data_IF_660609894899
#
_entry.id   IF_660609894899
#
_cell.length_a   1.000
_cell.length_b   1.000
_cell.length_c   1.000
_cell.angle_alpha   90.00
_cell.angle_beta   90.00
_cell.angle_gamma   90.00
#
_symmetry.space_group_name_H-M   'P 1'
#
loop_
_entity.id
_entity.type
_entity.pdbx_description
1 polymer ?
#
# COMPACT_ATOMS: atom_id res chain seq x y z
N UNK A 1 4.87 -1.47 0.53
CA UNK A 1 4.87 -0.46 0.91
C UNK A 1 5.05 -0.41 2.40
N UNK A 2 5.56 -2.01 2.87
CA UNK A 2 5.26 -1.90 4.44
C UNK A 2 6.67 -1.24 5.08
N UNK A 3 7.30 -0.55 4.84
CA UNK A 3 8.74 0.24 5.17
C UNK A 3 9.58 -0.71 6.15
N UNK A 4 9.90 -0.40 7.26
CA UNK A 4 10.66 -1.12 8.15
C UNK A 4 9.60 -1.91 9.17
N UNK A 5 8.37 -2.23 9.07
CA UNK A 5 7.46 -3.35 9.40
C UNK A 5 7.03 -2.93 10.54
N UNK A 6 6.79 -1.44 11.34
CA UNK A 6 6.26 -0.93 12.48
C UNK A 6 4.81 -1.57 12.17
N UNK A 7 3.81 -1.34 11.46
CA UNK A 7 2.41 -1.97 11.68
C UNK A 7 2.21 -3.54 12.07
N UNK A 8 3.39 -3.97 11.01
CA UNK A 8 3.31 -5.53 11.29
C UNK A 8 3.73 -6.24 12.52
N UNK A 9 4.59 -5.22 13.51
CA UNK A 9 5.40 -5.39 14.32
C UNK A 9 4.26 -5.28 15.26
N UNK A 10 3.65 -4.37 15.51
CA UNK A 10 2.41 -4.11 16.73
C UNK A 10 1.50 -4.68 15.95
N UNK A 11 1.18 -5.44 15.12
CA UNK A 11 0.37 -6.09 14.93
C UNK A 11 0.16 -7.36 15.34
N UNK A 12 1.76 -7.86 15.30
CA UNK A 12 2.42 -9.22 16.10
C UNK A 12 2.26 -9.39 17.31
N UNK A 13 2.13 -8.01 18.20
CA UNK A 13 2.55 -8.23 19.82
C UNK A 13 0.84 -8.23 20.30
N UNK A 14 -0.24 -8.20 19.31
CA UNK A 14 -1.91 -7.86 19.93
C UNK A 14 -2.14 -9.49 19.31
N UNK A 15 -1.44 -9.90 18.45
CA UNK A 15 -2.17 -11.21 17.60
C UNK A 15 -0.83 -12.19 17.28
N UNK A 16 -0.32 -13.04 18.40
CA UNK A 16 0.39 -13.62 18.29
C UNK A 16 0.83 -14.68 17.49
N UNK A 17 -0.37 -15.52 17.13
CA UNK A 17 -0.52 -16.15 15.50
C UNK A 17 -0.15 -16.08 14.75
N UNK A 18 0.08 -14.60 14.17
CA UNK A 18 -0.03 -13.99 12.96
C UNK A 18 1.48 -14.56 11.94
N UNK A 19 0.67 -14.82 11.06
CA UNK A 19 2.18 -15.41 9.54
C UNK A 19 2.40 -13.75 9.21
N UNK A 20 3.34 -13.14 8.92
CA UNK A 20 3.45 -11.98 8.28
C UNK A 20 4.56 -12.14 7.57
N UNK A 21 3.86 -10.86 6.59
CA UNK A 21 4.16 -10.70 5.28
C UNK A 21 4.42 -9.59 4.95
N UNK A 22 5.84 -8.60 4.86
CA UNK A 22 5.77 -7.21 4.29
C UNK A 22 6.43 -7.30 2.70
N UNK A 23 6.28 -6.23 1.71
CA UNK A 23 7.23 -5.89 0.90
C UNK A 23 7.65 -4.28 0.83
N UNK A 24 8.43 -3.93 1.04
CA UNK A 24 8.77 -2.56 0.23
C UNK A 24 10.32 -2.60 -0.57
N UNK A 25 10.29 -1.35 -1.12
CA UNK A 25 10.97 -0.91 -2.35
C UNK A 25 12.43 -0.58 -2.19
N UNK A 26 12.67 -0.12 -1.08
CA UNK A 26 13.49 0.32 -0.15
C UNK A 26 13.91 -0.40 1.07
N UNK A 27 15.50 -0.59 0.15
CA UNK A 27 16.53 -1.67 0.66
C UNK A 27 16.57 -1.44 2.00
N UNK A 28 17.02 0.01 2.23
CA UNK A 28 17.47 0.81 3.47
C UNK A 28 16.62 0.26 4.60
N UNK A 29 14.59 0.50 4.44
CA UNK A 29 14.14 -0.03 5.16
C UNK A 29 13.77 -1.47 5.65
N UNK A 30 13.81 -2.72 4.87
CA UNK A 30 14.15 -3.56 5.15
C UNK A 30 15.23 -3.93 5.76
N UNK A 31 16.48 -3.75 5.69
CA UNK A 31 18.03 -4.14 6.07
C UNK A 31 17.58 -3.39 7.63
N UNK A 32 16.71 -2.08 8.09
CA UNK A 32 16.95 -1.71 9.25
C UNK A 32 15.57 -1.91 9.59
N UNK A 33 14.67 -2.48 9.30
CA UNK A 33 13.80 -3.25 10.33
C UNK A 33 13.78 -4.13 11.51
N UNK A 34 13.23 -4.42 12.79
CA UNK A 34 13.18 -5.07 14.05
C UNK A 34 13.70 -6.77 13.08
N UNK A 35 15.10 -7.16 14.39
CA UNK A 35 15.37 -8.38 13.81
C UNK A 35 14.42 -9.54 13.95
N UNK A 36 13.22 -9.69 14.74
CA UNK A 36 12.05 -10.19 14.78
C UNK A 36 11.20 -10.40 13.30
N UNK A 37 11.46 -9.16 12.54
CA UNK A 37 10.85 -9.22 10.88
C UNK A 37 11.34 -9.58 9.97
N UNK A 38 13.16 -9.03 9.78
CA UNK A 38 13.53 -9.62 9.14
C UNK A 38 13.10 -11.09 7.59
N UNK A 39 12.97 -11.98 8.62
CA UNK A 39 12.44 -12.69 7.42
C UNK A 39 11.16 -12.67 6.78
N UNK A 40 10.42 -11.85 7.62
CA UNK A 40 9.05 -11.87 6.93
C UNK A 40 9.39 -10.55 5.80
N UNK A 41 9.94 -10.01 6.26
CA UNK A 41 9.84 -8.69 5.24
C UNK A 41 10.93 -9.38 3.75
N UNK A 42 10.42 -8.57 2.48
CA UNK A 42 10.76 -8.92 1.20
C UNK A 42 11.23 -7.53 0.41
N UNK A 43 12.47 -6.94 -0.01
CA UNK A 43 12.22 -5.85 -1.10
C UNK A 43 11.86 -6.26 -1.89
N UNK A 44 10.80 -5.94 -3.02
CA UNK A 44 10.72 -5.26 -3.40
C UNK A 44 9.87 -4.53 -4.27
N UNK A 45 9.44 -4.60 -5.47
CA UNK A 45 8.84 -2.85 -6.68
C UNK A 45 7.50 -3.41 -6.89
N UNK A 46 6.64 -2.61 -6.43
CA UNK A 46 5.36 -2.24 -7.24
C UNK A 46 4.60 -2.55 -8.42
N UNK A 47 5.92 -1.97 -8.94
CA UNK A 47 5.72 -1.74 -10.53
C UNK A 47 6.00 -3.53 -11.50
N UNK A 48 6.52 -4.00 -10.99
CA UNK A 48 6.93 -5.32 -11.32
C UNK A 48 5.62 -6.53 -10.32
N UNK A 49 5.86 -7.76 -11.26
CA UNK A 49 5.08 -9.04 -10.45
C UNK A 49 5.52 -9.39 -8.78
N UNK A 50 4.42 -9.34 -8.68
CA UNK A 50 4.58 -9.54 -6.91
C UNK A 50 5.14 -11.17 -6.77
N UNK A 51 6.02 -10.73 -5.53
CA UNK A 51 6.74 -12.28 -5.35
C UNK A 51 6.03 -13.41 -4.39
N UNK A 52 4.79 -13.30 -4.71
CA UNK A 52 3.47 -13.83 -4.02
C UNK A 52 2.68 -14.79 -5.02
N UNK A 53 3.39 -15.53 -5.77
CA UNK A 53 2.63 -15.80 -6.81
C UNK A 53 1.96 -17.73 -6.25
N UNK A 54 0.72 -17.62 -6.32
CA UNK A 54 0.12 -19.29 -5.99
C UNK A 54 -0.35 -18.90 -4.68
N UNK A 55 0.18 -18.04 -3.94
CA UNK A 55 -0.27 -17.54 -2.51
C UNK A 55 -1.33 -16.49 -2.17
N UNK A 56 -2.20 -16.97 -1.17
CA UNK A 56 -3.43 -16.60 -0.78
C UNK A 56 -2.82 -15.97 0.75
N UNK A 57 -3.55 -14.42 1.05
CA UNK A 57 -3.41 -14.13 2.67
C UNK A 57 -5.10 -13.72 3.01
N UNK A 58 -5.09 -13.84 4.30
CA UNK A 58 -6.42 -13.94 4.58
C UNK A 58 -6.35 -12.12 5.09
N UNK A 59 -5.21 -11.57 5.20
CA UNK A 59 -5.44 -10.04 4.65
C UNK A 59 -4.56 -9.32 4.12
N UNK A 60 -4.74 -8.79 3.11
CA UNK A 60 -3.81 -7.72 2.53
C UNK A 60 -3.90 -6.52 2.61
N UNK A 61 -2.65 -5.22 2.84
CA UNK A 61 -2.75 -4.06 3.80
C UNK A 61 -1.96 -3.36 2.79
N UNK A 62 -2.60 -2.09 1.91
CA UNK A 62 -1.77 -1.06 1.70
C UNK A 62 -1.72 0.43 2.30
N UNK A 63 -1.03 1.04 2.56
CA UNK A 63 -1.03 2.20 3.48
C UNK A 63 -0.32 3.25 2.57
N UNK A 64 -0.68 4.46 2.53
CA UNK A 64 0.27 5.87 1.66
C UNK A 64 1.85 4.91 0.90
N UNK A 65 1.43 4.46 0.13
CA UNK A 65 1.72 3.72 -0.91
C UNK A 65 1.73 4.06 -2.13
N UNK A 66 0.32 3.81 -2.96
CA UNK A 66 0.13 3.41 -4.19
C UNK A 66 0.03 4.91 -4.83
N UNK A 67 0.04 6.44 -4.28
CA UNK A 67 0.76 7.27 -4.93
C UNK A 67 2.23 7.04 -5.34
N UNK A 68 2.96 6.54 -4.81
CA UNK A 68 4.19 6.60 -5.65
C UNK A 68 4.39 5.74 -6.90
N UNK A 69 3.36 4.95 -7.78
CA UNK A 69 3.26 5.11 -8.54
C UNK A 69 2.79 5.40 -10.00
N UNK A 70 3.17 5.31 -10.54
CA UNK A 70 2.43 5.95 -12.06
C UNK A 70 1.05 5.51 -11.84
N UNK A 71 -0.19 6.47 -12.97
CA UNK A 71 -1.09 6.05 -13.05
C UNK A 71 -1.45 4.48 -13.52
N UNK A 72 -1.20 4.66 -14.73
CA UNK A 72 -1.21 3.18 -15.25
C UNK A 72 -0.78 1.96 -14.56
N UNK A 73 0.22 2.17 -13.59
CA UNK A 73 0.56 1.13 -13.04
C UNK A 73 -0.34 0.90 -11.56
N UNK A 74 -1.19 1.55 -11.12
CA UNK A 74 -1.79 1.50 -10.40
C UNK A 74 -2.95 0.33 -10.43
N UNK A 75 -3.39 0.21 -11.69
CA UNK A 75 -4.60 -0.64 -12.07
C UNK A 75 -4.13 -2.02 -11.99
N UNK A 76 -2.86 -1.78 -12.06
CA UNK A 76 -2.41 -3.30 -12.18
C UNK A 76 -1.86 -3.64 -10.90
N UNK A 77 -1.48 -2.75 -10.16
CA UNK A 77 -0.86 -3.42 -8.83
C UNK A 77 -2.37 -3.58 -7.89
N UNK A 78 -3.29 -2.90 -7.66
CA UNK A 78 -5.32 -2.88 -7.40
C UNK A 78 -5.36 -4.40 -7.81
N UNK A 79 -5.23 -4.90 -8.84
CA UNK A 79 -5.86 -6.14 -9.54
C UNK A 79 -5.19 -7.50 -8.92
N UNK A 80 -3.47 -6.78 -8.49
CA UNK A 80 -2.28 -7.91 -7.98
C UNK A 80 -3.02 -7.81 -6.21
N UNK A 81 -3.15 -7.02 -5.66
CA UNK A 81 -3.78 -6.76 -4.41
C UNK A 81 -5.09 -7.73 -4.30
N UNK A 82 -6.01 -7.30 -4.83
CA UNK A 82 -7.26 -7.83 -4.90
C UNK A 82 -7.35 -9.40 -5.40
N UNK A 83 -6.17 -10.00 -6.08
CA UNK A 83 -5.85 -11.12 -6.30
C UNK A 83 -5.44 -12.01 -5.04
N UNK A 84 -4.60 -11.51 -4.37
CA UNK A 84 -3.70 -11.99 -3.11
C UNK A 84 -4.55 -12.26 -2.22
N UNK A 85 -5.49 -11.56 -1.95
CA UNK A 85 -6.24 -10.94 -0.39
C UNK A 85 -7.47 -11.82 -0.57
N UNK A 86 -7.82 -12.39 0.94
CA UNK A 86 -8.78 -12.86 1.11
C UNK A 86 -9.30 -11.25 1.32
N UNK A 87 -9.49 -10.60 2.59
CA UNK A 87 -9.63 -9.25 2.85
C UNK A 87 -9.20 -8.12 2.27
N UNK A 88 -9.22 -7.46 2.13
CA UNK A 88 -8.35 -6.32 1.60
C UNK A 88 -8.70 -5.17 1.93
N UNK A 89 -7.98 -4.04 2.53
CA UNK A 89 -7.10 -2.67 2.99
C UNK A 89 -6.57 -1.49 2.18
N UNK A 90 -7.26 -0.89 1.46
CA UNK A 90 -6.29 -0.04 0.73
C UNK A 90 -6.35 1.36 1.14
N UNK A 91 -5.47 2.46 1.96
CA UNK A 91 -5.44 3.57 2.57
C UNK A 91 -4.71 4.71 1.65
N UNK A 92 -4.97 5.30 0.64
CA UNK A 92 -4.49 6.36 0.08
C UNK A 92 -4.52 7.92 0.54
N UNK A 93 -3.91 8.41 -0.26
CA UNK A 93 -4.05 9.98 -0.48
C UNK A 93 -5.06 10.95 -1.38
N UNK A 94 -5.75 11.82 -0.74
CA UNK A 94 -6.63 12.33 -1.85
C UNK A 94 -6.66 13.95 -1.51
N UNK A 95 -7.57 14.18 -2.40
CA UNK A 95 -7.90 15.90 -1.91
C UNK A 95 -9.79 15.78 -2.46
N UNK A 96 -10.05 17.01 -2.19
CA UNK A 96 -11.87 17.20 -2.12
C UNK A 96 -11.45 18.66 -2.99
N UNK A 97 -10.71 19.86 -2.79
CA UNK A 97 -10.66 21.24 -3.15
C UNK A 97 -9.20 21.33 -3.69
N UNK A 98 -8.89 22.47 -3.68
CA UNK A 98 -7.91 23.01 -4.20
C UNK A 98 -6.73 23.02 -3.09
N UNK A 99 -7.05 23.53 -2.07
CA UNK A 99 -6.31 23.93 -0.79
C UNK A 99 -5.81 22.15 -0.16
N UNK A 100 -6.68 21.33 0.09
CA UNK A 100 -6.34 20.18 0.02
C UNK A 100 -5.26 19.54 -0.72
N UNK A 101 -5.34 19.80 -2.40
CA UNK A 101 -4.33 19.58 -3.18
C UNK A 101 -2.97 19.99 -3.16
N UNK A 102 -2.94 21.37 -2.67
CA UNK A 102 -1.70 22.12 -2.54
C UNK A 102 -0.88 21.50 -1.24
N UNK A 103 -1.46 21.38 -0.29
CA UNK A 103 -1.11 20.62 1.40
C UNK A 103 -0.61 19.13 0.84
N UNK A 104 -1.36 18.44 -0.34
CA UNK A 104 -1.21 16.90 -0.45
C UNK A 104 0.04 16.68 -1.01
N UNK A 105 0.58 18.11 -2.44
CA UNK A 105 1.83 18.58 -3.59
C UNK A 105 2.86 18.58 -2.35
N UNK A 106 2.53 19.45 -1.28
CA UNK A 106 3.78 19.92 -0.44
C UNK A 106 4.35 18.91 0.40
N UNK A 107 3.06 18.08 0.81
CA UNK A 107 3.60 17.14 1.84
C UNK A 107 4.00 15.55 1.04
N UNK A 108 3.84 15.50 -0.27
CA UNK A 108 4.28 14.29 -1.05
C UNK A 108 5.48 14.23 -2.19
N UNK A 109 6.41 14.10 -1.03
CA UNK A 109 7.58 14.39 -2.17
C UNK A 109 7.91 13.37 -3.36
N UNK A 110 7.59 12.30 -2.91
CA UNK A 110 7.92 10.88 -4.00
C UNK A 110 6.89 10.60 -4.49
N UNK A 111 5.68 11.10 -5.01
CA UNK A 111 4.47 11.30 -5.53
C UNK A 111 4.62 10.98 -6.98
N UNK A 112 4.80 9.97 -7.89
CA UNK A 112 4.04 10.16 -8.79
C UNK A 112 2.76 10.97 -9.26
N UNK A 113 1.79 9.90 -8.96
CA UNK A 113 0.14 10.27 -8.97
C UNK A 113 -0.42 10.95 -7.82
N UNK A 114 -1.10 12.04 -8.10
CA UNK A 114 -1.80 12.81 -7.18
C UNK A 114 -2.95 13.16 -7.69
N UNK A 115 -3.73 12.23 -7.42
CA UNK A 115 -5.62 12.84 -7.85
C UNK A 115 -6.44 12.59 -6.58
N UNK A 116 -7.43 13.42 -7.66
CA UNK A 116 -8.61 13.58 -6.30
C UNK A 116 -9.23 12.14 -6.29
N UNK A 117 -10.78 12.01 -5.14
CA UNK A 117 -11.59 11.29 -4.80
C UNK A 117 -12.54 10.53 -5.59
N UNK A 118 -12.68 10.85 -6.96
CA UNK A 118 -13.51 10.72 -8.07
C UNK A 118 -12.81 9.50 -8.74
N UNK A 119 -11.18 10.19 -9.05
CA UNK A 119 -10.44 9.82 -9.88
C UNK A 119 -9.70 8.02 -9.21
N UNK A 120 -9.42 8.46 -7.40
CA UNK A 120 -9.54 6.83 -7.38
C UNK A 120 -10.49 6.28 -7.23
N UNK A 121 -11.86 6.18 -7.12
CA UNK A 121 -12.84 5.63 -6.76
C UNK A 121 -13.08 4.91 -8.44
N UNK A 122 -12.93 5.84 -9.25
CA UNK A 122 -12.48 5.35 -10.95
C UNK A 122 -11.46 4.14 -11.07
N UNK A 123 -10.53 4.15 -10.49
CA UNK A 123 -9.50 3.20 -10.27
C UNK A 123 -9.63 1.87 -9.78
N UNK A 124 -10.21 2.25 -8.17
CA UNK A 124 -10.74 0.89 -7.69
C UNK A 124 -11.81 -0.31 -8.28
N UNK A 125 -12.95 0.51 -9.05
CA UNK A 125 -13.91 -0.31 -10.09
C UNK A 125 -13.28 -0.48 -10.71
N UNK A 126 -12.18 0.03 -11.83
CA UNK A 126 -11.88 -0.70 -13.00
C UNK A 126 -10.96 -1.61 -12.90
N UNK A 127 -10.44 -1.80 -12.08
CA UNK A 127 -9.07 -2.57 -11.47
C UNK A 127 -10.10 -3.82 -11.33
N UNK A 128 -11.25 -3.73 -10.55
CA UNK A 128 -12.05 -4.86 -9.98
C UNK A 128 -11.37 -5.11 -8.59
N UNK A 129 -11.40 -3.91 -8.17
CA UNK A 129 -10.86 -4.07 -6.41
C UNK A 129 -12.10 -4.26 -5.68
N UNK A 130 -12.22 -5.30 -4.72
CA UNK A 130 -13.80 -5.71 -4.03
C UNK A 130 -12.89 -5.46 -2.68
N UNK A 131 -11.87 -5.11 -2.03
CA UNK A 131 -11.77 -4.30 -0.58
C UNK A 131 -12.37 -3.47 -0.16
N UNK A 132 -11.87 -3.01 1.00
CA UNK A 132 -12.27 -2.03 1.83
C UNK A 132 -11.07 -0.77 1.53
N UNK A 133 -11.87 0.85 1.04
CA UNK A 133 -10.48 1.53 0.98
C UNK A 133 -10.85 2.92 1.83
N UNK A 134 -10.06 3.53 2.16
CA UNK A 134 -10.24 4.94 2.64
C UNK A 134 -9.27 6.13 2.09
N UNK A 135 -9.73 7.31 2.25
CA UNK A 135 -8.49 8.44 1.98
C UNK A 135 -8.15 8.76 3.49
N UNK A 136 -6.83 9.81 2.95
CA UNK A 136 -6.13 10.68 3.64
C UNK A 136 -6.43 12.13 2.90
N UNK A 137 -6.60 13.09 4.06
CA UNK A 137 -6.97 14.45 3.27
C UNK A 137 -6.06 15.48 4.49
N UNK A 138 -5.43 16.41 3.66
CA UNK A 138 -4.38 17.47 4.09
C UNK A 138 -5.21 18.35 4.09
N UNK A 139 -5.65 18.95 5.45
CA UNK A 139 -6.37 20.44 5.89
C UNK A 139 -5.75 21.20 6.36
#
# INVERSE_FOLDING_TARGET
GCGKGFLLYEMKKILKNLKLYGLDISKYAIKNSKKELRKSLRHGDLNKKLPYKGQKFDLVISINTLHNLKIEKILKCLKEIDNLGNSKYVCVESYRNELEQFNLQCWALTAETIIDVDTWKYLFKNSGYSGDYEFIYFK
#
